data_IF_734948797237
#
_entry.id   IF_734948797237
#
_cell.length_a   1.000
_cell.length_b   1.000
_cell.length_c   1.000
_cell.angle_alpha   90.00
_cell.angle_beta   90.00
_cell.angle_gamma   90.00
#
_symmetry.space_group_name_H-M   'P 1'
#
loop_
_entity.id
_entity.type
_entity.pdbx_description
1 polymer ?
#
# COMPACT_ATOMS: atom_id res chain seq x y z
N UNK A 1 0.57 -22.80 -22.07
CA UNK A 1 0.00 -22.55 -21.18
C UNK A 1 -0.65 -21.57 -20.35
N UNK A 2 -1.33 -20.54 -20.70
CA UNK A 2 -1.68 -19.33 -20.56
C UNK A 2 -2.45 -19.51 -19.24
N UNK A 3 -2.31 -19.04 -18.31
CA UNK A 3 -3.18 -19.71 -16.79
C UNK A 3 -3.85 -18.28 -17.06
N UNK A 4 -5.56 -18.25 -16.98
CA UNK A 4 -6.24 -17.13 -17.50
C UNK A 4 -5.91 -15.78 -16.46
N UNK A 5 -5.66 -14.68 -17.31
CA UNK A 5 -4.94 -13.72 -16.82
C UNK A 5 -5.98 -12.73 -16.03
N UNK A 6 -7.18 -13.32 -15.93
CA UNK A 6 -8.12 -12.13 -15.15
C UNK A 6 -9.79 -13.26 -14.19
N UNK A 7 -9.17 -14.67 -14.06
CA UNK A 7 -10.04 -15.08 -13.55
C UNK A 7 -9.86 -14.48 -11.70
N UNK A 8 -11.17 -14.34 -11.02
CA UNK A 8 -11.05 -13.64 -9.54
C UNK A 8 -10.94 -15.18 -8.81
N UNK A 9 -9.81 -15.03 -7.84
CA UNK A 9 -9.72 -15.58 -7.15
C UNK A 9 -10.76 -16.27 -6.23
N UNK A 10 -10.28 -18.01 -5.92
CA UNK A 10 -11.63 -18.86 -5.89
C UNK A 10 -10.90 -19.30 -4.58
N UNK A 11 -11.88 -19.56 -3.09
CA UNK A 11 -12.24 -20.18 -1.98
C UNK A 11 -12.51 -20.89 -1.65
N UNK A 12 -12.39 -22.08 -1.30
CA UNK A 12 -13.37 -23.32 -0.78
C UNK A 12 -13.96 -22.90 0.71
N UNK A 13 -14.68 -22.61 1.06
CA UNK A 13 -15.13 -22.57 2.65
C UNK A 13 -16.55 -23.79 3.19
N UNK A 14 -16.19 -24.05 3.96
CA UNK A 14 -16.72 -25.30 4.70
C UNK A 14 -18.20 -23.99 5.20
N UNK A 15 -19.39 -24.19 4.98
CA UNK A 15 -20.69 -23.54 5.76
C UNK A 15 -20.73 -24.45 6.98
N UNK A 16 -21.38 -23.21 8.06
CA UNK A 16 -22.35 -24.07 9.28
C UNK A 16 -22.46 -25.16 9.11
N UNK A 17 -23.65 -25.61 8.12
CA UNK A 17 -24.21 -26.79 7.39
C UNK A 17 -23.76 -28.03 7.25
N UNK A 18 -22.27 -28.41 7.48
CA UNK A 18 -21.41 -28.59 6.89
C UNK A 18 -20.68 -28.92 5.34
N UNK A 19 -21.78 -28.55 4.45
CA UNK A 19 -21.60 -28.55 3.50
C UNK A 19 -19.93 -27.37 2.94
N UNK A 20 -19.32 -27.95 1.70
CA UNK A 20 -18.21 -27.12 1.16
C UNK A 20 -18.94 -26.54 -0.11
N UNK A 21 -18.52 -25.35 -0.10
CA UNK A 21 -19.16 -24.01 -1.27
C UNK A 21 -17.91 -23.42 -1.74
N UNK A 22 -17.76 -23.26 -3.01
CA UNK A 22 -16.76 -22.35 -3.88
C UNK A 22 -16.98 -20.98 -3.43
N UNK A 23 -16.64 -19.96 -2.42
CA UNK A 23 -17.06 -18.75 -2.66
C UNK A 23 -15.70 -18.14 -4.03
N UNK A 24 -16.08 -16.68 -4.43
CA UNK A 24 -15.08 -15.97 -4.91
C UNK A 24 -14.73 -14.86 -4.14
N UNK A 25 -13.43 -14.73 -4.06
CA UNK A 25 -12.66 -14.02 -3.26
C UNK A 25 -12.61 -12.86 -4.07
N UNK A 26 -12.36 -11.82 -2.80
CA UNK A 26 -11.85 -10.27 -3.41
C UNK A 26 -10.57 -10.46 -3.27
N UNK A 27 -10.15 -9.90 -4.73
CA UNK A 27 -8.46 -9.49 -4.99
C UNK A 27 -7.87 -8.49 -3.39
N UNK A 28 -7.04 -9.29 -3.37
CA UNK A 28 -5.78 -8.17 -2.24
C UNK A 28 -5.28 -7.08 -2.98
N UNK A 29 -5.83 -6.08 -2.66
CA UNK A 29 -5.00 -4.59 -2.87
C UNK A 29 -3.46 -5.01 -3.01
N UNK A 30 -2.90 -4.24 -3.82
CA UNK A 30 -1.37 -4.04 -3.61
C UNK A 30 -0.75 -2.46 -2.74
N UNK A 31 -0.07 -3.08 -2.18
CA UNK A 31 0.86 -2.76 -0.86
C UNK A 31 1.02 -0.58 -1.50
N UNK A 32 0.91 -0.25 -0.55
CA UNK A 32 1.47 1.09 -0.82
C UNK A 32 2.93 1.42 -1.05
N UNK A 33 3.51 1.99 -2.47
CA UNK A 33 4.71 2.30 -1.94
C UNK A 33 5.02 4.10 -2.65
N UNK A 34 6.37 4.11 -2.28
CA UNK A 34 7.17 5.34 -2.29
C UNK A 34 7.03 5.96 -3.56
N UNK A 35 6.65 7.40 -3.96
CA UNK A 35 6.46 7.85 -5.40
C UNK A 35 7.75 8.20 -5.84
N UNK A 36 9.12 7.79 -4.81
CA UNK A 36 10.76 8.30 -5.65
C UNK A 36 11.34 7.04 -5.62
N UNK A 37 11.43 5.83 -4.40
CA UNK A 37 12.45 5.20 -4.63
C UNK A 37 11.85 3.88 -4.46
N UNK A 38 10.42 3.87 -5.11
CA UNK A 38 9.38 2.65 -5.02
C UNK A 38 9.59 1.32 -3.83
N UNK A 39 10.47 1.91 -2.56
CA UNK A 39 10.13 1.29 -1.13
C UNK A 39 9.00 1.23 -0.92
N UNK A 40 8.42 0.27 0.29
CA UNK A 40 7.46 -0.43 0.73
C UNK A 40 6.78 0.81 1.61
N UNK A 41 5.85 1.40 1.77
CA UNK A 41 5.45 2.23 3.23
C UNK A 41 4.21 1.77 3.84
N UNK A 42 5.26 1.55 4.99
CA UNK A 42 5.04 1.38 6.50
C UNK A 42 4.14 2.00 7.08
N UNK A 43 3.08 1.28 7.76
CA UNK A 43 1.92 1.97 8.72
C UNK A 43 0.93 2.70 8.09
N UNK A 44 0.88 2.13 6.69
CA UNK A 44 -0.30 2.86 5.89
C UNK A 44 -1.24 1.45 5.72
N UNK A 45 -2.19 1.01 6.17
CA UNK A 45 -3.21 0.21 5.92
C UNK A 45 -4.02 0.75 4.65
N UNK A 46 -4.49 -0.27 3.82
CA UNK A 46 -5.68 -0.59 2.95
C UNK A 46 -7.36 -0.59 3.03
N UNK A 47 -7.44 0.59 1.87
CA UNK A 47 -9.39 0.20 2.05
C UNK A 47 -10.05 0.79 3.51
N UNK A 48 -9.61 1.69 4.55
CA UNK A 48 -10.03 2.06 5.95
C UNK A 48 -9.89 3.62 5.75
N UNK A 49 -10.05 4.07 7.24
CA UNK A 49 -10.44 5.31 7.46
C UNK A 49 -9.36 6.23 7.03
N UNK A 50 -9.60 7.52 6.68
CA UNK A 50 -8.40 8.47 6.26
C UNK A 50 -7.26 9.02 7.24
N UNK A 51 -7.32 8.39 8.60
CA UNK A 51 -6.23 8.32 9.68
C UNK A 51 -5.59 7.09 9.45
N UNK A 52 -5.76 6.03 8.76
CA UNK A 52 -5.25 4.64 8.80
C UNK A 52 -4.12 4.52 7.08
N UNK A 53 -4.65 5.53 6.90
CA UNK A 53 -3.84 5.51 4.54
C UNK A 53 -2.96 6.90 4.75
N UNK A 54 -2.59 7.65 6.13
CA UNK A 54 -1.84 8.56 6.21
C UNK A 54 -0.94 8.40 7.57
N UNK A 55 0.09 8.83 7.49
CA UNK A 55 1.01 9.23 8.68
C UNK A 55 1.11 10.35 9.21
N UNK A 56 1.15 10.68 10.00
CA UNK A 56 1.63 12.24 10.96
C UNK A 56 2.77 13.16 10.68
N UNK A 57 2.44 12.67 9.52
CA UNK A 57 4.51 13.51 8.96
C UNK A 57 4.00 14.30 7.41
N UNK A 58 4.81 15.77 7.18
CA UNK A 58 4.76 15.77 5.87
C UNK A 58 5.03 14.59 4.69
N UNK A 59 4.06 14.64 3.91
CA UNK A 59 3.92 14.09 2.65
C UNK A 59 3.73 12.17 3.29
N UNK A 60 3.05 12.35 4.40
CA UNK A 60 3.09 11.05 4.63
C UNK A 60 2.08 10.23 4.26
N UNK A 61 2.34 9.16 3.63
CA UNK A 61 1.43 8.47 2.45
C UNK A 61 1.84 8.58 1.52
N UNK A 62 2.81 9.21 0.91
CA UNK A 62 3.40 9.39 -0.60
C UNK A 62 4.76 9.14 -0.72
N UNK A 63 5.88 9.56 -0.04
CA UNK A 63 6.98 9.55 0.19
C UNK A 63 7.28 8.69 1.21
N UNK A 64 8.67 7.60 1.53
CA UNK A 64 8.93 7.30 2.41
C UNK A 64 10.11 8.33 3.69
N UNK A 65 10.24 8.13 5.01
CA UNK A 65 11.11 8.86 5.25
C UNK A 65 12.48 9.07 5.21
N UNK A 66 13.00 8.20 4.69
CA UNK A 66 14.57 8.43 4.11
C UNK A 66 14.53 9.69 2.81
N UNK A 67 13.63 9.26 1.82
CA UNK A 67 13.07 10.44 0.77
C UNK A 67 12.95 11.65 1.21
N UNK A 68 12.10 11.58 1.99
CA UNK A 68 11.85 13.00 2.78
C UNK A 68 12.70 13.68 3.27
N UNK A 69 13.91 13.09 4.21
CA UNK A 69 15.15 13.75 5.00
C UNK A 69 15.81 14.18 4.15
N UNK A 70 16.33 13.04 2.58
CA UNK A 70 17.02 14.46 1.87
C UNK A 70 16.45 15.26 0.87
N UNK A 71 15.31 15.20 0.62
CA UNK A 71 14.67 16.92 0.16
C UNK A 71 14.67 17.81 1.22
N UNK A 72 14.63 17.49 2.53
CA UNK A 72 14.49 18.85 3.34
C UNK A 72 15.89 19.39 3.65
N UNK A 73 16.73 18.34 3.65
CA UNK A 73 18.47 18.90 4.13
C UNK A 73 18.78 19.43 2.55
N UNK A 74 18.24 18.85 1.21
CA UNK A 74 18.55 19.51 -0.20
C UNK A 74 17.71 20.86 -0.08
N UNK A 75 16.78 21.07 0.12
CA UNK A 75 15.77 22.17 0.32
C UNK A 75 16.90 23.36 1.44
N UNK A 76 17.01 22.75 2.80
CA UNK A 76 17.63 23.60 3.12
C UNK A 76 19.40 24.17 2.77
N UNK A 77 20.09 23.15 2.52
CA UNK A 77 21.25 23.54 1.89
C UNK A 77 20.84 24.64 0.85
N UNK A 78 20.31 24.77 -0.04
CA UNK A 78 20.03 25.10 -1.10
C UNK A 78 19.23 26.50 -1.07
N UNK A 79 18.94 27.16 0.24
CA UNK A 79 18.44 28.13 0.95
C UNK A 79 19.47 28.52 1.89
N UNK A 80 20.71 28.22 2.10
CA UNK A 80 21.59 29.24 2.82
C UNK A 80 22.77 30.13 1.41
N UNK A 81 22.22 29.63 0.42
CA UNK A 81 22.99 30.27 -0.73
C UNK A 81 22.57 31.27 -1.59
N UNK A 82 21.80 31.79 -0.68
CA UNK A 82 20.97 33.00 -1.19
C UNK A 82 20.78 34.16 -0.21
#
# INVERSE_FOLDING_TARGET
>A
MMKSLLAKPKAKVKLPSGKSITRVAKRKSNVAYCGLCGGILHGIRRNTVKSQKTVSRLHGGSICHNCLKRLLIKEVVSGIEQ
#
